data_IF_759741366611
#
_entry.id   IF_759741366611
#
_cell.length_a   1.000
_cell.length_b   1.000
_cell.length_c   1.000
_cell.angle_alpha   90.00
_cell.angle_beta   90.00
_cell.angle_gamma   90.00
#
_symmetry.space_group_name_H-M   'P 1'
#
loop_
_entity.id
_entity.type
_entity.pdbx_description
1 polymer ?
2 polymer ?
3 non-polymer ?
4 water ?
#
loop_
_entity_poly.entity_id
_entity_poly.type
_entity_poly.pdbx_seq_one_letter_code
_entity_poly.pdbx_strand_id
2 'polydeoxyribonucleotide' '(DC)(DT)(DC)(DT)(DC)(DG)(DC)(DG)(DA)(DG)(DA)(DG)' ?
#
# COMPACT_ATOMS: atom_id res chain seq x y z
N UNK A 3 2.10 -6.92 -15.09
CA UNK A 3 1.41 -7.85 -16.05
C UNK A 3 0.39 -8.72 -15.29
N UNK A 4 -0.82 -8.87 -15.85
CA UNK A 4 -1.98 -9.52 -15.16
C UNK A 4 -1.53 -10.87 -14.57
N UNK A 5 -0.55 -11.50 -15.23
CA UNK A 5 -0.19 -12.92 -15.04
C UNK A 5 0.41 -13.15 -13.64
N UNK A 6 1.04 -12.12 -13.07
CA UNK A 6 1.71 -12.21 -11.75
C UNK A 6 0.69 -12.46 -10.63
N UNK A 7 -0.61 -12.25 -10.86
CA UNK A 7 -1.67 -12.42 -9.82
C UNK A 7 -3.00 -12.75 -10.48
N UNK A 8 -3.20 -13.99 -10.98
CA UNK A 8 -4.28 -14.27 -11.93
C UNK A 8 -5.67 -14.02 -11.32
N UNK A 9 -5.79 -14.22 -10.00
CA UNK A 9 -7.03 -14.10 -9.20
C UNK A 9 -7.02 -12.77 -8.44
N UNK A 10 -6.09 -11.88 -8.77
CA UNK A 10 -5.90 -10.59 -8.08
C UNK A 10 -6.71 -9.46 -8.71
N UNK A 11 -6.28 -8.23 -8.46
CA UNK A 11 -6.92 -6.98 -8.92
C UNK A 11 -5.81 -6.01 -9.35
N UNK A 12 -6.21 -4.97 -10.07
CA UNK A 12 -5.37 -3.83 -10.51
C UNK A 12 -5.42 -2.75 -9.43
N UNK A 13 -4.26 -2.19 -9.09
CA UNK A 13 -4.13 -0.94 -8.30
C UNK A 13 -3.96 0.22 -9.29
N UNK A 14 -4.83 1.20 -9.20
CA UNK A 14 -4.83 2.37 -10.10
C UNK A 14 -5.76 2.13 -11.27
N UNK A 15 -5.50 2.81 -12.38
CA UNK A 15 -6.44 2.88 -13.54
C UNK A 15 -6.11 1.74 -14.50
N UNK A 16 -6.93 0.69 -14.54
CA UNK A 16 -6.68 -0.49 -15.43
C UNK A 16 -6.47 -0.03 -16.87
N UNK A 17 -7.22 0.99 -17.34
CA UNK A 17 -7.18 1.49 -18.74
C UNK A 17 -5.94 2.38 -18.97
N UNK A 18 -5.08 2.57 -17.96
CA UNK A 18 -3.89 3.46 -18.06
C UNK A 18 -2.64 2.67 -17.70
N UNK A 19 -1.98 1.99 -18.66
CA UNK A 19 -0.98 0.97 -18.32
C UNK A 19 0.27 1.49 -17.59
N UNK A 20 0.54 2.80 -17.61
CA UNK A 20 1.73 3.40 -16.92
C UNK A 20 1.43 3.57 -15.42
N UNK A 21 0.17 3.77 -15.04
CA UNK A 21 -0.24 4.00 -13.62
C UNK A 21 -1.21 2.90 -13.17
N UNK A 22 -0.91 1.64 -13.54
CA UNK A 22 -1.55 0.41 -13.00
C UNK A 22 -0.47 -0.56 -12.45
N UNK A 23 -0.81 -1.42 -11.47
CA UNK A 23 0.10 -2.45 -10.88
C UNK A 23 -0.78 -3.65 -10.48
N UNK A 24 -0.50 -4.84 -11.01
CA UNK A 24 -1.24 -6.08 -10.66
C UNK A 24 -0.92 -6.41 -9.21
N UNK A 25 -1.92 -6.82 -8.44
CA UNK A 25 -1.73 -7.10 -6.99
C UNK A 25 -2.55 -8.33 -6.61
N UNK A 26 -2.27 -8.86 -5.43
CA UNK A 26 -2.82 -10.13 -4.91
C UNK A 26 -4.21 -9.92 -4.29
N UNK A 27 -4.68 -8.68 -4.12
CA UNK A 27 -6.02 -8.43 -3.50
C UNK A 27 -7.08 -9.08 -4.40
N UNK A 28 -7.97 -9.89 -3.84
CA UNK A 28 -9.05 -10.53 -4.65
C UNK A 28 -10.15 -9.49 -4.89
N UNK A 29 -10.96 -9.66 -5.96
CA UNK A 29 -12.04 -8.71 -6.26
C UNK A 29 -12.97 -8.39 -5.09
N UNK A 30 -13.41 -9.42 -4.35
CA UNK A 30 -14.34 -9.25 -3.21
C UNK A 30 -13.68 -8.33 -2.17
N UNK A 31 -12.39 -8.51 -1.90
CA UNK A 31 -11.65 -7.66 -0.93
C UNK A 31 -11.51 -6.25 -1.50
N UNK A 32 -11.17 -6.09 -2.78
CA UNK A 32 -11.02 -4.73 -3.37
C UNK A 32 -12.37 -3.99 -3.31
N UNK A 33 -13.46 -4.75 -3.42
CA UNK A 33 -14.83 -4.21 -3.25
C UNK A 33 -15.02 -3.67 -1.83
N UNK A 34 -14.71 -4.47 -0.82
CA UNK A 34 -14.78 -4.02 0.59
C UNK A 34 -14.04 -2.70 0.77
N UNK A 35 -12.82 -2.63 0.24
CA UNK A 35 -11.90 -1.48 0.49
C UNK A 35 -12.50 -0.19 -0.11
N UNK A 36 -12.91 -0.22 -1.37
CA UNK A 36 -13.55 0.96 -2.02
C UNK A 36 -14.87 1.30 -1.30
N UNK A 37 -15.64 0.32 -0.85
CA UNK A 37 -16.90 0.58 -0.09
C UNK A 37 -16.54 1.31 1.21
N UNK A 38 -15.52 0.84 1.91
CA UNK A 38 -15.25 1.23 3.30
C UNK A 38 -14.30 2.41 3.36
N UNK A 39 -13.32 2.49 2.46
CA UNK A 39 -12.26 3.53 2.52
C UNK A 39 -12.63 4.71 1.63
N UNK A 40 -13.29 5.71 2.23
CA UNK A 40 -13.89 6.89 1.56
C UNK A 40 -12.89 8.05 1.47
N UNK A 41 -11.69 7.94 2.05
CA UNK A 41 -10.60 8.96 1.97
C UNK A 41 -9.28 8.30 1.55
N UNK A 42 -8.39 9.05 0.90
CA UNK A 42 -7.06 8.54 0.52
C UNK A 42 -6.30 8.10 1.77
N UNK A 43 -6.32 8.89 2.85
CA UNK A 43 -5.60 8.56 4.12
C UNK A 43 -6.05 7.19 4.64
N UNK A 44 -7.36 6.90 4.65
CA UNK A 44 -7.90 5.63 5.18
C UNK A 44 -7.64 4.50 4.17
N UNK A 45 -7.75 4.75 2.86
CA UNK A 45 -7.51 3.67 1.86
C UNK A 45 -6.04 3.24 1.90
N UNK A 46 -5.10 4.17 2.09
CA UNK A 46 -3.65 3.90 2.04
C UNK A 46 -3.29 2.87 3.12
N UNK A 47 -3.83 3.04 4.33
CA UNK A 47 -3.46 2.19 5.48
C UNK A 47 -4.16 0.84 5.40
N UNK A 48 -5.28 0.77 4.67
CA UNK A 48 -6.11 -0.45 4.51
C UNK A 48 -5.52 -1.28 3.38
N UNK A 49 -5.16 -0.63 2.28
CA UNK A 49 -4.30 -1.23 1.23
C UNK A 49 -3.05 -1.83 1.90
N UNK A 50 -2.39 -1.08 2.76
CA UNK A 50 -1.17 -1.62 3.41
C UNK A 50 -1.50 -2.97 4.07
N UNK A 51 -2.59 -3.05 4.84
CA UNK A 51 -2.90 -4.29 5.58
C UNK A 51 -3.26 -5.40 4.58
N UNK A 52 -3.89 -5.09 3.45
CA UNK A 52 -4.27 -6.16 2.49
C UNK A 52 -3.03 -6.55 1.68
N UNK A 53 -2.03 -5.68 1.53
CA UNK A 53 -0.86 -6.01 0.66
C UNK A 53 0.29 -6.57 1.48
N UNK A 54 0.31 -6.21 2.74
CA UNK A 54 1.39 -6.74 3.57
C UNK A 54 0.78 -7.21 4.86
N UNK A 55 1.15 -8.45 5.19
CA UNK A 55 0.93 -9.07 6.51
C UNK A 55 1.60 -8.19 7.56
N UNK A 56 1.00 -8.12 8.74
CA UNK A 56 1.50 -7.32 9.88
C UNK A 56 2.92 -7.75 10.25
N UNK A 57 3.28 -9.01 10.01
CA UNK A 57 4.62 -9.53 10.39
C UNK A 57 5.66 -8.96 9.43
N UNK A 58 5.25 -8.56 8.22
CA UNK A 58 6.19 -7.90 7.26
C UNK A 58 6.30 -6.43 7.68
N UNK A 59 5.19 -5.82 8.09
CA UNK A 59 5.13 -4.38 8.52
C UNK A 59 6.08 -4.20 9.72
N UNK A 60 6.16 -5.20 10.60
CA UNK A 60 6.84 -5.11 11.90
C UNK A 60 8.35 -5.16 11.68
N UNK A 61 8.80 -5.51 10.48
CA UNK A 61 10.27 -5.68 10.22
C UNK A 61 10.70 -4.75 9.09
N UNK A 62 9.74 -4.07 8.45
CA UNK A 62 9.93 -3.42 7.13
C UNK A 62 9.65 -1.93 7.26
N UNK A 63 10.22 -1.11 6.38
CA UNK A 63 9.83 0.32 6.22
C UNK A 63 9.93 0.70 4.73
N UNK A 64 9.67 1.96 4.39
CA UNK A 64 9.54 2.37 2.97
C UNK A 64 10.94 2.46 2.33
N UNK A 65 11.93 2.93 3.09
CA UNK A 65 13.31 3.22 2.61
C UNK A 65 14.17 1.96 2.72
N UNK A 66 13.94 1.11 3.73
CA UNK A 66 14.84 -0.02 4.06
C UNK A 66 16.14 0.47 4.68
N UNK A 67 16.12 1.69 5.25
CA UNK A 67 17.26 2.33 5.96
C UNK A 67 16.89 2.50 7.44
N UNK A 68 17.88 2.85 8.27
CA UNK A 68 17.69 3.27 9.67
C UNK A 68 18.33 2.34 10.70
N UNK A 69 18.42 2.84 11.94
CA UNK A 69 19.05 2.19 13.12
C UNK A 69 18.52 0.78 13.37
N UNK A 70 17.27 0.43 13.03
CA UNK A 70 16.75 -0.93 13.33
C UNK A 70 17.11 -1.94 12.24
N UNK A 71 17.78 -1.52 11.16
CA UNK A 71 18.15 -2.36 10.01
C UNK A 71 16.94 -2.99 9.33
N UNK A 72 15.88 -2.20 9.09
CA UNK A 72 14.57 -2.75 8.63
C UNK A 72 14.62 -3.14 7.15
N UNK A 73 13.82 -4.13 6.73
CA UNK A 73 13.65 -4.49 5.29
C UNK A 73 12.83 -3.38 4.62
N UNK A 74 12.96 -3.24 3.31
CA UNK A 74 12.20 -2.22 2.58
C UNK A 74 10.91 -2.87 2.07
N UNK A 75 9.79 -2.17 2.18
CA UNK A 75 8.54 -2.74 1.63
C UNK A 75 8.66 -2.73 0.10
N UNK A 76 8.24 -3.83 -0.54
CA UNK A 76 8.26 -4.02 -2.01
C UNK A 76 7.93 -2.71 -2.73
N UNK A 77 8.92 -2.06 -3.36
CA UNK A 77 8.72 -0.81 -4.04
C UNK A 77 7.66 -0.89 -5.15
N UNK A 78 7.54 -2.00 -5.85
CA UNK A 78 6.51 -2.11 -6.91
C UNK A 78 5.13 -2.04 -6.26
N UNK A 79 4.96 -2.72 -5.13
CA UNK A 79 3.70 -2.74 -4.37
C UNK A 79 3.43 -1.33 -3.84
N UNK A 80 4.42 -0.66 -3.29
CA UNK A 80 4.19 0.74 -2.82
C UNK A 80 3.74 1.61 -4.00
N UNK A 81 4.44 1.54 -5.13
CA UNK A 81 4.06 2.29 -6.36
C UNK A 81 2.58 2.00 -6.67
N UNK A 82 2.13 0.75 -6.51
CA UNK A 82 0.73 0.34 -6.74
C UNK A 82 -0.24 1.05 -5.81
N UNK A 83 0.11 1.25 -4.54
CA UNK A 83 -0.73 2.09 -3.63
C UNK A 83 -0.81 3.52 -4.18
N UNK A 84 0.32 4.06 -4.62
CA UNK A 84 0.38 5.43 -5.14
C UNK A 84 -0.61 5.55 -6.29
N UNK A 85 -0.58 4.58 -7.20
CA UNK A 85 -1.42 4.50 -8.43
C UNK A 85 -2.90 4.37 -8.05
N UNK A 86 -3.24 3.64 -6.99
CA UNK A 86 -4.64 3.50 -6.56
C UNK A 86 -5.09 4.84 -5.97
N UNK A 87 -4.26 5.53 -5.18
CA UNK A 87 -4.71 6.78 -4.50
C UNK A 87 -4.87 7.89 -5.56
N UNK A 88 -3.88 8.09 -6.44
CA UNK A 88 -3.97 9.03 -7.59
C UNK A 88 -5.26 8.77 -8.39
N UNK A 89 -5.57 7.51 -8.71
CA UNK A 89 -6.76 7.12 -9.50
C UNK A 89 -8.04 7.35 -8.70
N UNK A 90 -8.11 6.82 -7.47
CA UNK A 90 -9.35 6.76 -6.64
C UNK A 90 -9.68 8.13 -6.04
N UNK A 91 -8.69 8.98 -5.78
CA UNK A 91 -8.90 10.24 -5.02
C UNK A 91 -8.28 11.46 -5.71
N UNK A 92 -7.57 11.29 -6.82
CA UNK A 92 -6.84 12.38 -7.50
C UNK A 92 -6.00 13.18 -6.51
N UNK A 93 -5.20 12.49 -5.69
CA UNK A 93 -4.24 13.13 -4.74
C UNK A 93 -3.05 13.67 -5.54
N UNK A 94 -2.30 14.56 -4.91
CA UNK A 94 -1.12 15.28 -5.44
C UNK A 94 0.15 14.64 -4.88
N UNK A 95 1.32 15.07 -5.36
CA UNK A 95 2.63 14.62 -4.79
C UNK A 95 2.75 15.09 -3.34
N UNK A 96 2.15 16.22 -2.96
CA UNK A 96 2.27 16.71 -1.57
C UNK A 96 1.44 15.81 -0.65
N UNK A 97 0.30 15.29 -1.15
CA UNK A 97 -0.56 14.37 -0.36
C UNK A 97 0.22 13.07 -0.11
N UNK A 98 0.82 12.53 -1.18
CA UNK A 98 1.57 11.24 -1.23
C UNK A 98 2.76 11.32 -0.27
N UNK A 99 3.39 12.49 -0.20
CA UNK A 99 4.48 12.72 0.77
C UNK A 99 3.90 12.54 2.18
N UNK A 100 2.73 13.12 2.45
CA UNK A 100 2.05 13.02 3.77
C UNK A 100 1.67 11.55 4.02
N UNK A 101 1.04 10.90 3.04
CA UNK A 101 0.60 9.47 3.09
C UNK A 101 1.80 8.59 3.45
N UNK A 102 2.95 8.80 2.82
CA UNK A 102 4.16 7.97 3.06
C UNK A 102 4.62 8.09 4.53
N UNK A 103 4.71 9.29 5.12
CA UNK A 103 4.86 9.42 6.58
C UNK A 103 3.92 8.41 7.27
N UNK A 104 2.62 8.43 6.94
CA UNK A 104 1.58 7.65 7.67
C UNK A 104 1.79 6.14 7.49
N UNK A 105 2.24 5.67 6.31
CA UNK A 105 2.57 4.23 6.06
C UNK A 105 3.75 3.80 6.95
N UNK A 106 4.74 4.69 7.11
CA UNK A 106 5.98 4.38 7.85
C UNK A 106 5.61 4.33 9.33
N UNK A 107 4.75 5.27 9.74
CA UNK A 107 4.29 5.37 11.14
C UNK A 107 3.48 4.13 11.51
N UNK A 108 2.59 3.67 10.64
CA UNK A 108 1.87 2.38 10.87
C UNK A 108 2.86 1.22 11.05
N UNK A 109 3.88 1.19 10.22
CA UNK A 109 4.96 0.17 10.25
C UNK A 109 5.73 0.25 11.56
N UNK A 110 6.02 1.46 12.08
CA UNK A 110 6.68 1.62 13.40
C UNK A 110 5.75 1.07 14.48
N UNK A 111 4.44 1.32 14.38
CA UNK A 111 3.49 0.85 15.41
C UNK A 111 3.62 -0.67 15.51
N UNK A 112 3.70 -1.33 14.36
CA UNK A 112 3.76 -2.81 14.27
C UNK A 112 5.09 -3.28 14.88
N UNK A 113 6.19 -2.59 14.58
CA UNK A 113 7.51 -2.95 15.16
C UNK A 113 7.42 -2.86 16.69
N UNK A 114 6.85 -1.76 17.21
CA UNK A 114 6.69 -1.47 18.67
C UNK A 114 5.79 -2.53 19.33
N UNK A 115 4.83 -3.08 18.60
CA UNK A 115 3.93 -4.14 19.13
C UNK A 115 4.74 -5.43 19.34
N UNK A 116 5.49 -5.86 18.33
CA UNK A 116 6.46 -6.98 18.42
C UNK A 116 7.43 -6.71 19.58
N UNK A 117 7.95 -5.48 19.69
CA UNK A 117 8.81 -5.00 20.81
C UNK A 117 8.17 -5.27 22.19
N UNK A 118 6.91 -4.89 22.42
CA UNK A 118 6.28 -4.77 23.78
C UNK A 118 5.69 -6.10 24.26
X LIG D 1 -7.65 -8.87 7.98
X LIG D 1 -9.05 -8.69 7.77
X LIG D 1 -6.83 -7.88 7.17
X LIG D 1 -6.15 -6.98 8.04
X LIG D 1 -5.83 -8.55 6.26
X LIG D 1 -6.48 -9.38 5.29
#
# INVERSE_FOLDING_TARGET
>A
GNSEEDYPNGTWLGDENNPEMRVRCAIIPSDMLHISTNCRTAEKMALTLLDYLFHREVQAVSNLSGQGKHGKKQLDPLTIYGIRCHLFYKFGITESDWYRIKQSIDSKCRTAWRRKQRGQSLAVKSFSRRTPNSSSYCPSE
>D hetero
1 GOL C1 O1 C2 O2 C3 O3
#
